data_IF_889551421358
#
_entry.id   IF_889551421358
#
_cell.length_a   1.000
_cell.length_b   1.000
_cell.length_c   1.000
_cell.angle_alpha   90.00
_cell.angle_beta   90.00
_cell.angle_gamma   90.00
#
_symmetry.space_group_name_H-M   'P 1'
#
loop_
_entity.id
_entity.type
_entity.pdbx_description
1 polymer ?
#
# COMPACT_ATOMS: atom_id res chain seq x y z
N UNK A 1 -53.99 -36.95 46.89
CA UNK A 1 -53.22 -37.02 48.17
C UNK A 1 -52.07 -36.01 48.26
N UNK A 2 -52.07 -35.05 48.99
CA UNK A 2 -50.78 -34.20 49.45
C UNK A 2 -49.99 -33.64 48.13
N UNK A 3 -49.74 -32.45 48.00
CA UNK A 3 -48.86 -31.30 48.84
C UNK A 3 -47.62 -31.52 48.77
N UNK A 4 -46.49 -30.82 48.16
CA UNK A 4 -46.45 -29.68 49.04
C UNK A 4 -45.46 -29.12 48.02
N UNK A 5 -45.44 -27.56 47.84
CA UNK A 5 -44.65 -26.59 48.33
C UNK A 5 -42.74 -26.70 47.50
N UNK A 6 -42.78 -25.68 46.75
CA UNK A 6 -42.64 -24.05 47.21
C UNK A 6 -42.24 -23.10 45.83
N UNK A 7 -42.99 -22.09 45.44
CA UNK A 7 -42.43 -20.56 45.22
C UNK A 7 -42.34 -19.94 45.67
N UNK A 8 -40.89 -18.91 46.24
CA UNK A 8 -41.07 -18.01 45.47
C UNK A 8 -39.64 -16.96 45.20
N UNK A 9 -39.89 -16.05 43.94
CA UNK A 9 -38.46 -15.21 44.26
C UNK A 9 -37.35 -15.33 43.46
N UNK A 10 -37.05 -14.96 42.75
CA UNK A 10 -35.93 -13.73 42.42
C UNK A 10 -36.07 -13.05 41.02
N UNK A 11 -35.76 -11.82 41.35
CA UNK A 11 -36.00 -11.17 39.95
C UNK A 11 -34.98 -11.13 39.29
N UNK A 12 -34.56 -9.70 37.98
CA UNK A 12 -33.52 -9.94 36.82
C UNK A 12 -32.28 -9.90 36.90
N UNK A 13 -31.73 -10.69 37.27
CA UNK A 13 -29.93 -11.31 37.23
C UNK A 13 -29.14 -10.76 36.13
N UNK A 14 -29.29 -8.87 35.88
CA UNK A 14 -27.91 -8.93 35.19
C UNK A 14 -27.64 -8.28 34.32
N UNK A 15 -28.48 -7.69 33.21
CA UNK A 15 -27.78 -7.31 32.36
C UNK A 15 -26.29 -6.18 32.77
N UNK A 16 -25.47 -6.71 32.78
CA UNK A 16 -23.94 -6.01 32.86
C UNK A 16 -24.41 -5.19 31.95
N UNK A 17 -23.89 -3.40 32.30
CA UNK A 17 -23.49 -2.79 31.09
C UNK A 17 -22.19 -3.24 30.56
N UNK A 18 -22.82 -3.14 29.59
CA UNK A 18 -21.21 -3.23 28.21
C UNK A 18 -20.57 -1.86 28.53
N UNK A 19 -19.65 -2.36 29.15
CA UNK A 19 -18.52 -1.63 29.51
C UNK A 19 -18.25 -0.96 28.00
N UNK A 20 -18.85 0.11 27.48
CA UNK A 20 -18.48 1.07 26.54
C UNK A 20 -16.74 1.73 26.52
N UNK A 21 -15.95 0.49 26.41
CA UNK A 21 -14.79 1.31 26.19
C UNK A 21 -14.88 1.73 24.83
N UNK A 22 -14.29 3.52 24.66
CA UNK A 22 -14.51 3.80 23.89
C UNK A 22 -13.52 3.43 22.63
N UNK A 23 -14.44 2.76 21.46
CA UNK A 23 -13.70 2.25 20.19
C UNK A 23 -13.27 3.24 19.45
N UNK A 24 -11.84 3.04 18.76
CA UNK A 24 -11.14 3.93 19.05
C UNK A 24 -12.06 4.54 17.42
N UNK A 25 -12.30 5.74 17.07
CA UNK A 25 -12.97 6.23 16.50
C UNK A 25 -11.81 6.43 14.91
N UNK A 26 -12.34 5.71 13.97
CA UNK A 26 -11.09 5.66 12.77
C UNK A 26 -11.23 6.70 12.12
N UNK A 27 -12.02 7.38 12.08
CA UNK A 27 -12.16 8.80 11.62
C UNK A 27 -11.15 9.46 12.15
N UNK A 28 -11.03 10.10 13.78
CA UNK A 28 -10.41 10.36 15.11
C UNK A 28 -8.59 9.98 14.75
N UNK A 29 -8.37 8.80 14.44
CA UNK A 29 -6.99 7.75 13.67
C UNK A 29 -6.62 8.87 12.56
N UNK A 30 -7.44 8.75 11.74
CA UNK A 30 -7.14 9.38 10.34
C UNK A 30 -6.93 11.03 10.86
N UNK A 31 -7.33 11.88 11.60
CA UNK A 31 -6.90 13.26 11.55
C UNK A 31 -5.96 13.52 12.66
N UNK A 32 -6.06 12.21 13.44
CA UNK A 32 -4.56 12.33 14.08
C UNK A 32 -3.12 11.93 13.08
N UNK A 33 -3.56 11.43 12.27
CA UNK A 33 -2.88 10.43 10.97
C UNK A 33 -1.89 11.79 10.50
N UNK A 34 -3.18 12.52 10.12
CA UNK A 34 -2.73 13.75 9.16
C UNK A 34 -1.90 15.07 10.04
N UNK A 35 -2.21 15.22 11.61
CA UNK A 35 -1.84 15.93 12.21
C UNK A 35 -0.35 15.56 12.22
N UNK A 36 0.28 14.39 12.76
CA UNK A 36 1.18 14.07 12.95
C UNK A 36 2.12 14.46 11.29
N UNK A 37 1.70 14.20 10.26
CA UNK A 37 2.61 14.35 8.82
C UNK A 37 2.17 15.82 8.73
N UNK A 38 1.55 16.99 9.16
CA UNK A 38 1.33 17.87 9.34
C UNK A 38 2.60 18.28 9.99
N UNK A 39 2.61 17.93 11.69
CA UNK A 39 3.89 18.38 12.19
C UNK A 39 5.32 18.01 11.88
N UNK A 40 5.52 16.58 10.64
CA UNK A 40 6.89 16.78 9.76
C UNK A 40 6.90 17.10 9.09
N UNK A 41 5.92 18.27 7.97
CA UNK A 41 6.22 18.84 7.40
C UNK A 41 6.74 20.24 8.03
N UNK A 42 5.96 20.41 8.84
CA UNK A 42 6.47 21.99 9.40
C UNK A 42 7.67 21.64 9.98
N UNK A 43 8.06 20.75 10.61
CA UNK A 43 9.49 20.67 11.34
C UNK A 43 10.71 20.48 9.81
N UNK A 44 10.26 19.84 9.13
CA UNK A 44 11.34 19.83 8.37
C UNK A 44 10.80 21.40 7.40
N UNK A 45 9.87 21.84 7.35
CA UNK A 45 10.21 23.60 6.49
C UNK A 45 11.00 24.27 7.89
N UNK A 46 10.65 23.79 9.20
CA UNK A 46 11.88 25.05 9.78
C UNK A 46 13.30 24.78 9.66
N UNK A 47 13.86 23.13 9.43
CA UNK A 47 14.82 23.24 9.40
C UNK A 47 15.58 23.57 8.13
N UNK A 48 14.59 23.35 7.12
CA UNK A 48 14.80 23.96 6.01
C UNK A 48 15.23 25.51 5.95
N UNK A 49 14.09 26.37 6.72
CA UNK A 49 14.22 27.98 6.72
C UNK A 49 15.78 28.28 7.47
N UNK A 50 15.76 27.44 8.28
CA UNK A 50 16.70 28.25 9.29
C UNK A 50 18.01 27.32 9.74
N UNK A 51 18.90 27.38 8.28
CA UNK A 51 20.38 26.20 7.99
C UNK A 51 21.15 26.53 8.79
N UNK A 52 21.35 27.55 9.72
CA UNK A 52 22.60 27.99 10.56
C UNK A 52 22.50 28.05 12.37
N UNK A 53 21.04 27.48 12.26
CA UNK A 53 20.61 27.71 13.27
C UNK A 53 20.29 25.94 13.87
N UNK A 54 19.55 25.22 12.78
CA UNK A 54 19.26 24.13 13.44
C UNK A 54 20.40 22.72 12.31
N UNK A 55 20.68 21.90 13.06
CA UNK A 55 21.78 21.29 12.55
C UNK A 55 20.92 20.33 11.32
N UNK A 56 21.53 19.71 10.62
CA UNK A 56 21.05 18.74 9.63
C UNK A 56 20.80 17.51 10.35
N UNK A 57 21.13 17.31 11.38
CA UNK A 57 21.09 15.79 12.07
C UNK A 57 19.86 16.14 12.88
N UNK A 58 18.88 17.23 13.24
CA UNK A 58 17.92 17.58 13.72
C UNK A 58 16.64 16.43 12.61
N UNK A 59 16.84 16.11 11.69
CA UNK A 59 16.15 15.48 10.47
C UNK A 59 15.39 14.09 11.22
N UNK A 60 16.15 13.48 11.97
CA UNK A 60 15.94 12.42 12.61
C UNK A 60 14.72 12.89 13.75
N UNK A 61 14.40 13.57 13.84
CA UNK A 61 13.10 14.12 14.92
C UNK A 61 11.79 14.36 14.07
N UNK A 62 12.12 14.54 12.34
CA UNK A 62 11.06 14.53 11.21
C UNK A 62 10.41 13.34 11.56
N UNK A 63 11.30 11.87 11.26
CA UNK A 63 11.12 10.61 11.02
C UNK A 63 10.40 10.01 12.31
N UNK A 64 10.75 10.19 13.47
CA UNK A 64 10.02 10.01 15.32
C UNK A 64 8.44 10.82 15.08
N UNK A 65 8.02 11.79 14.02
CA UNK A 65 6.71 12.83 14.04
C UNK A 65 6.10 11.90 13.17
N UNK A 66 6.98 11.62 11.60
CA UNK A 66 6.29 10.31 10.69
C UNK A 66 5.72 9.16 11.79
N UNK A 67 6.52 8.35 12.34
CA UNK A 67 6.93 7.26 13.02
C UNK A 67 5.33 7.02 14.04
N UNK A 68 5.28 8.54 14.69
CA UNK A 68 4.04 8.55 15.77
C UNK A 68 2.79 8.69 14.73
N UNK A 69 2.69 8.82 13.82
CA UNK A 69 2.00 9.15 12.74
C UNK A 69 1.32 7.98 11.80
N UNK A 70 1.91 7.05 11.90
CA UNK A 70 1.83 5.78 11.19
C UNK A 70 2.34 5.72 10.15
N UNK A 71 2.79 6.38 9.76
CA UNK A 71 3.92 6.64 8.42
C UNK A 71 3.28 6.98 7.07
N UNK A 72 2.94 6.80 5.87
CA UNK A 72 2.76 7.14 4.55
C UNK A 72 1.90 6.18 4.42
N UNK A 73 1.80 4.94 4.85
CA UNK A 73 0.75 4.33 4.82
C UNK A 73 -0.21 4.19 5.55
N UNK A 74 -0.27 4.77 6.21
CA UNK A 74 -1.55 4.82 7.57
C UNK A 74 -2.65 5.09 6.69
N UNK A 75 -2.68 6.65 6.20
CA UNK A 75 -4.03 7.53 5.48
C UNK A 75 -4.17 6.82 4.44
N UNK A 76 -3.39 5.93 3.26
CA UNK A 76 -4.29 5.31 2.45
C UNK A 76 -5.32 4.16 3.28
N UNK A 77 -4.32 3.60 4.25
CA UNK A 77 -5.23 1.81 4.90
C UNK A 77 -6.13 2.43 5.51
N UNK A 78 -6.15 3.21 6.46
CA UNK A 78 -7.51 4.07 7.25
C UNK A 78 -8.96 3.97 6.48
N UNK A 79 -8.53 4.84 5.08
CA UNK A 79 -9.51 5.04 4.00
C UNK A 79 -10.11 3.52 3.66
N UNK A 80 -9.21 2.94 3.10
CA UNK A 80 -9.83 1.56 2.42
C UNK A 80 -10.10 1.13 3.80
N UNK A 81 -10.22 0.97 5.22
CA UNK A 81 -10.59 0.09 6.18
C UNK A 81 -11.88 0.95 6.67
N UNK A 82 -12.27 2.73 6.52
CA UNK A 82 -13.25 3.03 6.89
C UNK A 82 -14.26 2.78 5.66
N UNK A 83 -14.05 2.31 4.30
CA UNK A 83 -14.89 1.76 3.07
C UNK A 83 -15.14 1.12 3.47
N UNK A 84 -14.25 0.02 3.88
CA UNK A 84 -14.55 -1.75 3.96
C UNK A 84 -15.65 -1.49 5.12
N UNK A 85 -16.05 -1.09 6.26
CA UNK A 85 -16.75 -0.78 7.41
C UNK A 85 -18.34 -0.22 7.07
N UNK A 86 -17.88 0.60 6.09
CA UNK A 86 -19.59 1.39 5.24
C UNK A 86 -20.17 0.45 3.81
N UNK A 87 -18.95 -0.12 3.28
CA UNK A 87 -19.68 -0.61 2.16
C UNK A 87 -20.27 -1.93 2.38
N UNK A 88 -21.81 -2.41 1.89
CA UNK A 88 -21.79 -3.57 1.21
C UNK A 88 -21.02 -4.24 0.56
N UNK A 89 -20.90 -5.77 0.68
CA UNK A 89 -20.16 -6.90 -0.27
C UNK A 89 -20.26 -6.71 -1.70
N UNK A 90 -21.59 -6.07 -2.29
CA UNK A 90 -21.89 -6.40 -3.79
C UNK A 90 -21.47 -4.94 -3.91
N UNK A 91 -20.92 -3.80 -3.05
CA UNK A 91 -20.66 -2.76 -3.79
C UNK A 91 -18.80 -1.97 -3.49
N UNK A 92 -18.54 -3.32 -3.01
CA UNK A 92 -17.07 -2.79 -2.08
C UNK A 92 -15.83 -2.89 -2.91
N UNK A 93 -16.22 -3.72 -4.15
CA UNK A 93 -15.00 -3.35 -4.77
C UNK A 93 -14.52 -2.51 -6.32
N UNK A 94 -16.54 -1.83 -6.55
CA UNK A 94 -16.26 -0.81 -7.07
C UNK A 94 -15.71 0.72 -6.53
N UNK A 95 -16.23 0.32 -4.59
CA UNK A 95 -15.92 1.94 -4.13
C UNK A 95 -14.47 1.73 -4.02
N UNK A 96 -13.78 0.49 -3.59
CA UNK A 96 -12.38 0.52 -3.32
C UNK A 96 -11.78 0.51 -5.07
N UNK A 97 -12.29 0.53 -6.35
CA UNK A 97 -12.05 1.49 -7.07
C UNK A 97 -11.93 2.73 -7.50
N UNK A 98 -12.59 3.30 -6.63
CA UNK A 98 -13.14 4.96 -6.80
C UNK A 98 -12.00 5.37 -5.92
N UNK A 99 -11.60 4.67 -4.71
CA UNK A 99 -10.90 5.00 -4.01
C UNK A 99 -9.84 4.87 -4.39
N UNK A 100 -9.30 3.99 -5.06
CA UNK A 100 -7.74 3.93 -5.80
C UNK A 100 -7.62 5.39 -6.60
N UNK A 101 -8.62 5.37 -7.76
CA UNK A 101 -8.72 6.71 -8.74
C UNK A 101 -8.70 7.46 -8.32
N UNK A 102 -9.18 8.08 -7.21
CA UNK A 102 -9.34 9.34 -6.37
C UNK A 102 -7.70 9.72 -5.75
N UNK A 103 -6.78 8.20 -4.99
CA UNK A 103 -5.62 8.43 -4.78
C UNK A 103 -4.60 9.25 -6.25
N UNK A 104 -4.60 8.02 -7.38
CA UNK A 104 -4.30 8.67 -8.11
C UNK A 104 -4.52 10.21 -8.78
N UNK A 105 -5.54 10.41 -8.84
CA UNK A 105 -6.05 11.34 -9.22
C UNK A 105 -5.49 12.83 -8.42
N UNK A 106 -5.38 12.38 -7.18
CA UNK A 106 -4.76 13.55 -6.35
C UNK A 106 -3.63 13.80 -6.61
N UNK A 107 -2.57 12.62 -6.86
CA UNK A 107 -0.95 12.73 -7.15
C UNK A 107 -1.21 13.32 -8.38
N UNK A 108 -2.27 13.11 -9.60
CA UNK A 108 -1.93 14.15 -11.12
C UNK A 108 -2.18 15.21 -10.87
N UNK A 109 -3.01 15.70 -9.97
CA UNK A 109 -3.74 16.94 -9.47
C UNK A 109 -2.01 17.99 -8.92
N UNK A 110 -1.59 17.05 -7.74
CA UNK A 110 -0.91 17.29 -6.84
C UNK A 110 0.10 18.08 -7.98
N UNK A 111 0.77 16.86 -8.43
CA UNK A 111 2.34 17.56 -9.32
C UNK A 111 2.42 18.35 -10.04
N UNK A 112 1.02 18.88 -10.71
CA UNK A 112 0.51 20.04 -11.55
C UNK A 112 0.52 21.20 -11.08
N UNK A 113 -0.22 20.91 -9.90
CA UNK A 113 0.12 22.09 -8.93
C UNK A 113 1.39 22.76 -8.36
N UNK A 114 2.25 21.52 -7.93
CA UNK A 114 3.78 21.40 -7.28
C UNK A 114 4.63 22.37 -8.34
N UNK A 115 4.20 21.80 -10.07
CA UNK A 115 5.21 22.29 -11.08
C UNK A 115 4.66 23.91 -11.40
N UNK A 116 3.30 24.40 -10.85
CA UNK A 116 3.28 26.05 -11.21
C UNK A 116 3.65 26.44 -9.98
N UNK A 117 3.88 26.29 -8.92
CA UNK A 117 3.96 26.59 -7.49
C UNK A 117 5.35 27.14 -7.44
N UNK A 118 6.01 25.94 -7.89
CA UNK A 118 7.60 25.71 -7.46
C UNK A 118 8.40 27.10 -8.44
N UNK A 119 7.85 27.15 -10.00
CA UNK A 119 8.07 28.42 -10.70
C UNK A 119 7.79 29.83 -10.52
N UNK A 120 6.47 29.86 -9.07
CA UNK A 120 6.51 31.54 -8.57
C UNK A 120 7.47 31.34 -7.46
N UNK A 121 7.69 30.19 -6.48
CA UNK A 121 8.09 30.24 -5.25
C UNK A 121 8.28 28.96 -4.72
N UNK A 122 9.10 28.51 -4.56
CA UNK A 122 9.78 27.00 -3.76
C UNK A 122 8.86 27.11 -2.32
N UNK A 123 9.10 28.30 -1.68
CA UNK A 123 8.45 28.23 -0.19
C UNK A 123 6.61 28.50 -0.20
N UNK A 124 6.15 28.96 -1.61
CA UNK A 124 5.06 29.17 -1.66
C UNK A 124 4.62 28.26 -2.01
N UNK A 125 5.12 27.16 -2.63
CA UNK A 125 4.54 25.56 -2.89
C UNK A 125 4.91 24.68 -1.94
N UNK A 126 5.29 25.03 -0.66
CA UNK A 126 5.46 24.57 0.48
C UNK A 126 4.27 24.98 1.68
N UNK A 127 4.32 25.76 1.46
CA UNK A 127 3.19 26.73 2.47
C UNK A 127 1.99 26.01 2.05
N UNK A 128 1.50 25.89 0.44
CA UNK A 128 0.29 25.25 -0.42
C UNK A 128 0.02 24.39 0.73
N UNK A 129 1.12 23.45 0.26
CA UNK A 129 0.99 22.06 0.41
C UNK A 129 1.05 21.87 1.75
N UNK A 130 1.30 22.62 3.29
CA UNK A 130 1.13 22.46 4.53
C UNK A 130 -0.39 23.21 4.55
N UNK A 131 -0.91 23.80 4.27
CA UNK A 131 -2.33 24.45 3.59
C UNK A 131 -3.25 23.60 3.85
N UNK A 132 -2.95 22.42 2.40
CA UNK A 132 -4.03 21.81 2.44
C UNK A 132 -3.97 20.25 3.48
N UNK A 133 -2.70 19.82 3.81
CA UNK A 133 -3.02 19.07 4.81
C UNK A 133 -3.33 19.58 6.16
N UNK A 134 -3.28 20.81 6.84
CA UNK A 134 -4.32 21.22 7.52
C UNK A 134 -5.01 21.13 7.31
N UNK A 135 -5.88 21.69 6.14
CA UNK A 135 -7.75 21.38 6.19
C UNK A 135 -7.89 20.51 6.27
N UNK A 136 -7.65 19.22 5.66
CA UNK A 136 -7.38 18.01 5.72
C UNK A 136 -7.60 17.27 7.03
N UNK A 137 -6.51 17.56 7.83
CA UNK A 137 -6.57 17.61 9.22
C UNK A 137 -7.63 17.90 9.98
N UNK A 138 -8.37 19.32 10.18
CA UNK A 138 -9.36 19.79 10.31
C UNK A 138 -10.46 19.26 10.02
N UNK A 139 -10.72 18.82 8.75
CA UNK A 139 -11.99 17.98 8.55
C UNK A 139 -11.98 16.62 8.81
N UNK A 140 -11.09 16.06 9.21
CA UNK A 140 -10.84 14.95 9.71
C UNK A 140 -11.70 14.37 11.21
N UNK A 141 -11.21 15.80 11.61
CA UNK A 141 -11.64 15.73 13.59
C UNK A 141 -13.20 16.45 13.00
N UNK A 142 -13.84 17.27 12.08
CA UNK A 142 -14.87 17.82 12.03
C UNK A 142 -16.32 16.89 11.27
N UNK A 143 -15.52 15.77 10.61
CA UNK A 143 -16.25 14.73 9.93
C UNK A 143 -16.90 14.07 11.20
N UNK A 144 -18.22 13.59 11.45
CA UNK A 144 -19.09 12.63 12.30
C UNK A 144 -18.61 11.05 11.92
N UNK A 145 -18.13 10.62 12.79
CA UNK A 145 -18.17 9.20 12.86
C UNK A 145 -19.29 8.71 12.28
N UNK A 146 -18.64 7.67 11.24
CA UNK A 146 -20.21 6.41 10.54
C UNK A 146 -20.49 5.50 10.88
N UNK A 147 -21.83 5.96 11.56
CA UNK A 147 -21.98 4.96 12.45
C UNK A 147 -22.28 3.49 11.51
N UNK A 148 -21.53 2.43 12.36
CA UNK A 148 -21.48 0.75 12.25
C UNK A 148 -22.92 0.58 12.30
N UNK A 149 -23.14 -0.35 11.08
CA UNK A 149 -24.43 -0.86 11.75
C UNK A 149 -24.62 -1.53 12.90
N UNK A 150 -25.61 -1.52 13.70
CA UNK A 150 -25.64 -2.77 14.06
C UNK A 150 -24.83 -4.19 14.49
N UNK A 151 -25.39 -4.66 13.28
CA UNK A 151 -25.62 -6.28 12.78
C UNK A 151 -24.48 -6.49 12.47
N UNK A 152 -23.33 -6.65 12.61
CA UNK A 152 -21.86 -7.21 12.15
C UNK A 152 -21.88 -8.07 13.41
N UNK A 153 -21.84 -9.12 12.99
CA UNK A 153 -21.08 -10.76 13.95
C UNK A 153 -20.03 -10.19 14.69
N UNK A 154 -19.92 -9.96 15.50
CA UNK A 154 -18.29 -9.83 16.18
C UNK A 154 -17.52 -10.48 15.56
N UNK A 155 -16.46 -10.41 15.07
CA UNK A 155 -15.48 -11.59 14.53
C UNK A 155 -14.37 -11.36 16.33
N UNK A 156 -14.21 -12.28 16.78
CA UNK A 156 -13.50 -12.70 17.97
C UNK A 156 -12.77 -12.11 17.83
N UNK A 157 -12.42 -10.79 17.99
CA UNK A 157 -11.39 -9.98 18.81
C UNK A 157 -11.03 -11.07 20.46
N UNK A 158 -10.32 -11.30 19.86
CA UNK A 158 -10.18 -12.36 21.46
C UNK A 158 -10.47 -11.34 22.91
N UNK A 159 -11.30 -11.76 23.71
CA UNK A 159 -11.44 -11.84 24.73
C UNK A 159 -10.18 -11.32 25.80
N UNK A 160 -9.31 -10.69 25.53
CA UNK A 160 -8.40 -9.92 26.65
C UNK A 160 -9.76 -9.48 28.07
N UNK A 161 -9.51 -10.83 28.89
CA UNK A 161 -10.27 -9.81 29.56
C UNK A 161 -9.42 -9.06 30.31
N UNK A 162 -9.57 -7.53 30.59
CA UNK A 162 -9.19 -6.46 31.29
C UNK A 162 -9.21 -6.94 32.52
N UNK A 163 -8.67 -7.70 33.24
CA UNK A 163 -7.84 -7.25 34.53
C UNK A 163 -6.81 -5.57 34.42
N UNK A 164 -7.37 -4.73 35.81
CA UNK A 164 -7.01 -3.94 35.29
C UNK A 164 -5.71 -3.21 36.34
N UNK A 165 -4.61 -2.37 35.67
CA UNK A 165 -3.50 -1.85 36.27
C UNK A 165 -1.91 -2.97 35.92
N UNK A 166 -1.11 -2.03 35.18
CA UNK A 166 0.28 -2.01 35.61
C UNK A 166 0.98 -3.42 34.50
N UNK A 167 1.02 -3.49 32.95
CA UNK A 167 1.69 -3.89 31.93
C UNK A 167 2.28 -3.79 31.08
N UNK A 168 1.57 -2.21 30.30
CA UNK A 168 1.30 -1.75 28.91
C UNK A 168 2.54 -2.41 28.07
N UNK A 169 3.62 -2.99 28.60
CA UNK A 169 4.48 -3.23 27.73
C UNK A 169 5.04 -4.49 27.84
N UNK A 170 4.61 -5.52 28.29
CA UNK A 170 4.88 -6.79 28.93
C UNK A 170 3.61 -7.50 27.77
N UNK A 171 2.52 -6.84 27.94
CA UNK A 171 1.65 -7.38 26.60
C UNK A 171 1.69 -6.85 25.54
N UNK A 172 2.56 -5.70 25.31
CA UNK A 172 2.73 -5.30 23.96
C UNK A 172 3.64 -6.07 23.35
N UNK A 173 4.86 -6.32 23.87
CA UNK A 173 5.75 -7.26 23.88
C UNK A 173 5.20 -9.02 23.39
N UNK A 174 4.72 -9.04 24.27
CA UNK A 174 4.07 -10.39 24.22
C UNK A 174 3.38 -10.67 23.30
N UNK A 175 2.59 -10.02 22.87
CA UNK A 175 1.58 -9.31 21.72
C UNK A 175 2.40 -9.37 19.93
N UNK A 176 3.45 -8.68 20.11
CA UNK A 176 4.43 -8.36 18.81
C UNK A 176 5.14 -9.60 19.22
N UNK A 177 5.73 -10.28 19.42
CA UNK A 177 6.39 -11.53 19.62
C UNK A 177 5.41 -12.50 18.97
N UNK A 178 3.70 -12.57 19.67
CA UNK A 178 3.09 -13.65 18.80
C UNK A 178 2.72 -13.74 17.48
N UNK A 179 2.83 -12.15 17.28
CA UNK A 179 2.55 -11.64 16.02
C UNK A 179 3.82 -11.88 15.29
N UNK A 180 4.95 -11.62 15.89
CA UNK A 180 5.91 -12.24 14.82
C UNK A 180 6.07 -14.03 14.99
N UNK A 181 5.21 -15.09 15.63
CA UNK A 181 5.77 -16.18 15.33
C UNK A 181 4.40 -16.25 14.76
N UNK A 182 3.21 -15.75 14.69
CA UNK A 182 2.35 -16.21 13.47
C UNK A 182 2.54 -15.80 12.17
N UNK A 183 3.38 -14.71 11.74
CA UNK A 183 3.93 -14.29 10.52
C UNK A 183 5.47 -15.27 10.18
N UNK A 184 6.08 -15.66 10.88
CA UNK A 184 6.81 -16.90 10.88
C UNK A 184 6.50 -18.10 10.24
N UNK A 185 5.42 -18.66 11.44
CA UNK A 185 4.78 -19.90 11.07
C UNK A 185 3.85 -19.60 9.48
N UNK A 186 3.20 -18.63 8.96
CA UNK A 186 2.83 -18.58 8.00
C UNK A 186 3.89 -18.65 6.76
N UNK A 187 4.79 -17.70 7.16
CA UNK A 187 6.08 -17.99 6.49
C UNK A 187 6.38 -19.17 6.23
N UNK A 188 6.96 -19.72 6.97
CA UNK A 188 7.21 -20.61 6.67
C UNK A 188 6.09 -21.91 6.16
N UNK A 189 4.79 -21.71 6.42
CA UNK A 189 3.74 -22.76 5.86
C UNK A 189 3.80 -22.51 4.13
N UNK A 190 3.89 -20.95 3.71
CA UNK A 190 4.09 -20.74 2.45
C UNK A 190 5.44 -21.02 1.65
N UNK A 191 6.23 -21.00 2.51
CA UNK A 191 7.66 -21.38 1.99
C UNK A 191 7.90 -23.20 2.07
N UNK A 192 6.95 -23.79 2.53
CA UNK A 192 6.93 -25.50 2.60
C UNK A 192 5.60 -26.45 1.82
N UNK A 193 4.93 -25.58 1.87
CA UNK A 193 3.38 -26.13 1.28
C UNK A 193 2.77 -25.17 0.30
N UNK A 194 3.21 -23.96 -0.48
CA UNK A 194 2.37 -23.42 -1.40
C UNK A 194 3.74 -22.59 -1.74
N UNK A 195 4.65 -23.22 -2.55
CA UNK A 195 6.01 -22.65 -3.23
C UNK A 195 5.88 -21.39 -4.38
N UNK A 196 4.59 -21.91 -4.69
CA UNK A 196 3.81 -20.49 -5.90
C UNK A 196 3.96 -19.12 -5.37
N UNK A 197 2.99 -19.16 -3.87
CA UNK A 197 2.18 -18.11 -3.25
C UNK A 197 3.64 -17.78 -2.42
N UNK A 198 4.81 -18.37 -2.33
CA UNK A 198 6.20 -18.10 -1.41
C UNK A 198 7.14 -17.25 -2.64
N UNK A 199 7.00 -17.75 -3.90
CA UNK A 199 7.61 -17.40 -5.14
C UNK A 199 7.03 -15.57 -6.00
N UNK A 200 5.75 -15.55 -5.35
CA UNK A 200 4.85 -14.19 -5.80
C UNK A 200 5.21 -13.74 -4.63
N UNK A 201 4.96 -13.72 -3.74
CA UNK A 201 5.89 -12.67 -2.35
C UNK A 201 7.31 -12.67 -2.54
N UNK A 202 8.28 -12.98 -2.58
CA UNK A 202 9.44 -12.90 -3.24
C UNK A 202 9.37 -12.01 -4.57
N UNK A 203 8.52 -12.02 -5.71
CA UNK A 203 8.48 -11.04 -6.53
C UNK A 203 8.23 -9.72 -6.36
N UNK A 204 6.91 -9.48 -5.51
CA UNK A 204 6.54 -8.89 -5.18
C UNK A 204 7.39 -7.76 -4.38
N UNK A 205 8.42 -8.29 -3.58
CA UNK A 205 9.42 -7.54 -2.83
C UNK A 205 10.29 -7.14 -3.62
N UNK A 206 10.91 -7.99 -4.73
CA UNK A 206 12.01 -7.05 -5.60
C UNK A 206 11.75 -6.43 -6.53
N UNK A 207 9.62 -6.18 -6.86
CA UNK A 207 9.63 -5.02 -7.29
C UNK A 207 9.33 -3.80 -6.75
N UNK A 208 8.76 -3.59 -5.36
CA UNK A 208 9.06 -3.00 -4.40
C UNK A 208 10.00 -2.10 -4.20
N UNK A 209 11.01 -2.68 -4.28
CA UNK A 209 12.45 -2.37 -3.77
C UNK A 209 12.85 -1.90 -5.03
N UNK A 210 12.91 -2.09 -6.11
CA UNK A 210 13.25 -1.59 -7.35
C UNK A 210 12.41 0.11 -7.26
N UNK A 211 11.19 0.15 -7.28
CA UNK A 211 10.16 0.79 -7.33
C UNK A 211 10.10 2.42 -6.30
N UNK A 212 11.66 3.15 -6.72
CA UNK A 212 11.48 4.66 -6.09
C UNK A 212 11.87 5.64 -6.72
N UNK A 213 10.53 6.68 -6.08
CA UNK A 213 10.08 7.55 -6.97
C UNK A 213 11.65 8.90 -6.61
N UNK A 214 11.62 8.87 -5.34
CA UNK A 214 12.43 9.93 -4.81
C UNK A 214 13.70 9.63 -5.90
N UNK A 215 14.76 8.42 -5.72
CA UNK A 215 15.50 8.71 -6.85
C UNK A 215 15.22 8.91 -7.89
N UNK A 216 14.41 8.76 -8.71
CA UNK A 216 13.97 9.30 -9.89
C UNK A 216 13.66 11.01 -9.81
N UNK A 217 13.74 11.18 -9.33
CA UNK A 217 13.30 12.84 -9.22
C UNK A 217 14.46 13.08 -9.11
N UNK A 218 15.57 12.74 -8.45
CA UNK A 218 17.04 13.11 -7.77
C UNK A 218 17.56 13.01 -9.31
N UNK A 219 17.18 11.99 -10.01
CA UNK A 219 18.06 11.75 -11.37
C UNK A 219 18.08 12.67 -12.83
N UNK A 220 16.41 12.91 -12.44
CA UNK A 220 16.21 14.12 -13.18
C UNK A 220 16.72 15.33 -13.58
N UNK A 221 16.76 16.01 -12.23
CA UNK A 221 17.17 17.16 -10.97
C UNK A 221 18.91 17.38 -11.83
N UNK A 222 19.22 16.54 -11.09
CA UNK A 222 21.08 16.47 -10.99
C UNK A 222 21.02 16.55 -12.69
N UNK A 223 20.48 15.20 -14.01
CA UNK A 223 21.16 14.82 -15.08
C UNK A 223 20.39 15.58 -15.78
N UNK A 224 19.34 16.38 -15.88
CA UNK A 224 18.69 17.28 -16.63
C UNK A 224 19.22 18.39 -16.32
N UNK A 225 19.00 18.99 -15.21
CA UNK A 225 19.72 20.22 -14.76
C UNK A 225 17.93 21.56 -14.49
N UNK A 226 16.91 19.57 -14.26
CA UNK A 226 15.69 20.12 -14.43
C UNK A 226 15.02 20.67 -12.70
N UNK A 227 14.69 21.68 -12.67
CA UNK A 227 13.87 22.25 -11.56
C UNK A 227 12.76 21.14 -10.89
N UNK A 228 12.60 21.07 -9.60
CA UNK A 228 12.32 19.97 -8.63
C UNK A 228 10.41 20.13 -9.16
N UNK A 229 10.10 21.23 -9.53
CA UNK A 229 8.65 21.33 -10.33
C UNK A 229 8.62 20.77 -11.37
N UNK A 230 9.36 20.80 -12.35
CA UNK A 230 9.28 20.04 -13.68
C UNK A 230 9.49 18.73 -13.40
N UNK A 231 10.37 18.49 -12.60
CA UNK A 231 10.80 16.74 -12.07
C UNK A 231 9.52 15.93 -11.46
N UNK A 232 8.51 16.90 -10.46
CA UNK A 232 6.90 16.61 -10.26
C UNK A 232 6.25 16.32 -11.03
N UNK A 233 6.08 16.82 -12.34
CA UNK A 233 5.08 16.31 -13.39
C UNK A 233 5.88 15.15 -14.06
N UNK A 234 6.70 14.42 -13.78
CA UNK A 234 6.73 13.14 -14.58
C UNK A 234 6.25 12.13 -13.28
N UNK A 235 5.46 12.45 -11.70
CA UNK A 235 4.45 12.21 -10.71
C UNK A 235 3.51 11.85 -11.42
N UNK A 236 3.30 12.86 -11.75
CA UNK A 236 1.57 13.35 -12.55
C UNK A 236 1.84 12.55 -13.70
N UNK A 237 3.08 11.90 -14.49
CA UNK A 237 2.50 11.63 -15.67
C UNK A 237 2.58 9.92 -15.48
N UNK A 238 3.12 9.28 -14.44
CA UNK A 238 2.88 8.26 -14.08
C UNK A 238 1.48 7.78 -13.13
N UNK A 239 1.10 8.60 -12.58
CA UNK A 239 -0.18 8.88 -11.57
C UNK A 239 -1.51 8.81 -12.97
N UNK A 240 -1.02 9.48 -13.71
CA UNK A 240 -2.35 9.45 -15.27
C UNK A 240 -1.90 8.10 -16.39
N UNK A 241 -1.09 7.74 -16.35
CA UNK A 241 -1.04 6.31 -17.23
C UNK A 241 -0.95 5.47 -16.78
N UNK A 242 -0.93 5.22 -15.04
CA UNK A 242 -1.84 4.34 -13.98
C UNK A 242 -3.36 4.67 -13.80
N UNK A 243 -3.64 5.71 -13.88
CA UNK A 243 -4.74 5.72 -13.91
C UNK A 243 -5.72 5.16 -14.82
N UNK A 244 -5.22 5.56 -16.50
CA UNK A 244 -5.62 5.51 -17.65
C UNK A 244 -5.90 3.72 -17.82
N UNK A 245 -4.25 3.27 -16.84
CA UNK A 245 -4.38 1.52 -16.85
C UNK A 245 -5.48 1.07 -16.20
N UNK A 246 -5.53 1.52 -15.04
CA UNK A 246 -6.85 1.07 -14.15
C UNK A 246 -8.49 1.15 -14.21
N UNK A 247 -8.45 1.98 -14.73
CA UNK A 247 -10.04 2.41 -15.26
C UNK A 247 -10.15 2.28 -17.06
N UNK A 248 -9.51 2.06 -17.97
CA UNK A 248 -9.61 1.94 -19.34
C UNK A 248 -9.14 0.30 -19.83
N UNK A 249 -7.71 0.54 -19.58
CA UNK A 249 -7.06 -1.00 -20.00
C UNK A 249 -7.57 -1.99 -19.01
N UNK A 250 -7.34 -2.18 -17.94
CA UNK A 250 -7.92 -3.39 -16.81
C UNK A 250 -9.36 -4.29 -17.18
N UNK A 251 -10.76 -3.43 -17.41
CA UNK A 251 -12.22 -3.67 -17.61
C UNK A 251 -11.98 -4.29 -18.98
N UNK A 252 -10.96 -3.47 -20.09
CA UNK A 252 -11.19 -4.06 -21.32
C UNK A 252 -10.43 -5.27 -22.00
N UNK A 253 -9.13 -5.28 -21.27
CA UNK A 253 -8.37 -6.40 -21.07
C UNK A 253 -9.07 -7.36 -20.36
N UNK A 254 -9.45 -7.38 -19.45
CA UNK A 254 -10.21 -8.79 -18.71
C UNK A 254 -11.70 -8.65 -19.55
N UNK A 255 -11.96 -8.20 -20.03
CA UNK A 255 -13.35 -8.29 -20.77
C UNK A 255 -13.10 -9.78 -21.99
N UNK A 256 -11.90 -8.69 -22.72
CA UNK A 256 -11.40 -9.42 -24.07
C UNK A 256 -10.24 -10.95 -23.30
N UNK A 257 -10.11 -11.05 -22.64
CA UNK A 257 -9.22 -11.90 -22.14
C UNK A 257 -9.74 -13.13 -21.36
N UNK A 258 -11.12 -13.14 -20.93
CA UNK A 258 -12.05 -13.80 -20.10
C UNK A 258 -12.60 -14.47 -21.22
N UNK A 259 -13.05 -13.93 -22.39
CA UNK A 259 -13.19 -14.78 -23.62
C UNK A 259 -12.70 -15.85 -24.44
N UNK A 260 -11.29 -15.99 -23.65
CA UNK A 260 -10.51 -17.13 -24.62
C UNK A 260 -9.47 -17.58 -23.57
N UNK A 261 -9.45 -17.04 -22.05
CA UNK A 261 -8.68 -17.56 -21.50
C UNK A 261 -9.45 -17.76 -19.90
N UNK A 262 -8.76 -19.34 -19.08
CA UNK A 262 -9.71 -19.31 -17.82
C UNK A 262 -9.26 -17.98 -16.23
N UNK A 263 -9.68 -17.83 -15.84
CA UNK A 263 -9.58 -16.51 -15.13
C UNK A 263 -8.23 -16.60 -13.99
N UNK A 264 -7.68 -17.53 -13.61
CA UNK A 264 -5.86 -17.82 -13.37
C UNK A 264 -4.72 -17.43 -14.18
N UNK A 265 -5.12 -18.15 -15.51
CA UNK A 265 -4.23 -17.63 -16.60
C UNK A 265 -4.16 -16.78 -17.18
N UNK A 266 -5.65 -15.74 -17.32
CA UNK A 266 -5.55 -14.48 -17.65
C UNK A 266 -5.01 -13.74 -16.56
N UNK A 267 -5.00 -13.63 -15.29
CA UNK A 267 -4.27 -13.01 -14.59
C UNK A 267 -2.72 -13.14 -14.81
N UNK A 268 -2.18 -14.21 -14.93
CA UNK A 268 -1.12 -14.79 -15.00
C UNK A 268 -0.18 -13.79 -16.51
N UNK A 269 -1.18 -14.43 -17.26
CA UNK A 269 -0.99 -13.32 -18.90
C UNK A 269 -0.47 -11.69 -18.48
N UNK A 270 -1.19 -11.62 -17.86
CA UNK A 270 -1.19 -9.51 -17.52
C UNK A 270 -0.36 -9.58 -16.88
N UNK A 271 -0.43 -10.22 -15.90
CA UNK A 271 1.00 -9.76 -15.17
C UNK A 271 2.27 -9.92 -15.94
N UNK A 272 2.42 -10.86 -16.21
CA UNK A 272 3.74 -11.18 -17.28
C UNK A 272 3.90 -9.90 -18.59
N UNK A 273 2.60 -9.26 -18.90
CA UNK A 273 2.95 -8.74 -19.86
C UNK A 273 2.54 -7.41 -19.24
N UNK A 274 2.13 -6.83 -18.13
CA UNK A 274 2.93 -5.76 -17.15
C UNK A 274 4.18 -5.73 -17.05
N UNK A 275 4.64 -6.50 -16.31
CA UNK A 275 6.33 -6.70 -16.39
C UNK A 275 7.21 -6.10 -16.76
N UNK A 276 6.70 -6.73 -18.15
CA UNK A 276 7.42 -6.69 -19.47
C UNK A 276 7.32 -4.99 -19.83
N UNK A 277 6.35 -4.28 -19.50
CA UNK A 277 6.43 -2.91 -19.86
C UNK A 277 7.04 -2.08 -19.31
N UNK A 278 7.36 -3.05 -17.75
CA UNK A 278 7.70 -1.88 -16.21
C UNK A 278 9.27 -1.90 -16.81
N UNK A 279 10.17 -3.30 -17.24
CA UNK A 279 11.05 -3.49 -17.65
C UNK A 279 11.85 -2.52 -18.56
N UNK A 280 10.93 -2.26 -19.85
CA UNK A 280 11.18 -2.09 -20.72
C UNK A 280 11.46 -0.10 -20.93
N UNK A 281 10.18 0.20 -19.69
CA UNK A 281 10.23 1.67 -19.32
C UNK A 281 11.18 2.15 -18.37
N UNK A 282 11.50 1.13 -17.50
CA UNK A 282 12.62 1.70 -16.52
C UNK A 282 14.19 1.75 -17.34
N UNK A 283 14.49 0.85 -18.13
CA UNK A 283 15.57 0.61 -19.27
C UNK A 283 15.67 1.48 -19.81
N UNK A 284 14.38 1.96 -20.49
CA UNK A 284 14.74 3.41 -21.48
C UNK A 284 14.62 4.95 -20.51
N UNK A 285 13.92 4.98 -19.02
CA UNK A 285 14.71 5.62 -18.35
C UNK A 285 15.99 5.78 -17.86
N UNK A 286 16.56 4.61 -17.72
CA UNK A 286 17.87 4.61 -17.16
C UNK A 286 19.25 5.14 -18.32
N UNK A 287 18.82 4.51 -19.66
CA UNK A 287 19.74 5.44 -20.70
C UNK A 287 19.06 6.78 -21.61
N UNK A 288 17.89 7.35 -20.89
CA UNK A 288 17.58 7.95 -21.39
C UNK A 288 18.44 9.41 -21.21
N UNK A 289 18.74 10.26 -23.05
CA UNK A 289 19.57 11.19 -22.85
C UNK A 289 18.74 12.61 -23.18
N UNK A 290 17.55 12.29 -23.74
CA UNK A 290 16.79 13.51 -24.51
C UNK A 290 15.16 13.41 -22.95
N UNK A 291 14.80 14.61 -23.15
CA UNK A 291 13.47 14.54 -22.14
C UNK A 291 12.56 14.21 -22.78
N UNK A 292 12.24 13.54 -23.84
CA UNK A 292 10.90 12.94 -24.90
C UNK A 292 11.18 11.22 -24.36
N UNK A 293 11.98 10.89 -24.01
CA UNK A 293 12.68 9.33 -24.18
C UNK A 293 12.33 9.30 -22.35
N UNK A 294 12.64 10.09 -21.37
CA UNK A 294 12.36 10.27 -20.21
C UNK A 294 11.37 9.88 -20.02
N UNK A 295 10.36 11.31 -20.58
CA UNK A 295 8.49 10.80 -20.18
C UNK A 295 7.80 9.66 -20.97
N UNK A 296 8.29 9.19 -22.31
CA UNK A 296 7.91 8.00 -22.52
C UNK A 296 8.03 6.72 -21.77
N UNK A 297 9.19 6.96 -21.44
CA UNK A 297 9.75 5.76 -20.23
C UNK A 297 9.31 5.32 -18.87
N UNK A 298 9.15 6.61 -18.17
CA UNK A 298 8.07 7.12 -17.31
C UNK A 298 6.67 6.59 -17.49
N UNK A 299 5.77 6.94 -18.51
CA UNK A 299 4.76 6.61 -19.02
C UNK A 299 4.79 4.81 -19.12
N UNK A 300 5.40 4.65 -20.02
CA UNK A 300 5.73 3.10 -20.30
C UNK A 300 6.16 2.42 -19.21
N UNK A 301 6.65 2.65 -18.00
CA UNK A 301 6.90 2.11 -16.82
C UNK A 301 5.30 1.72 -15.78
N UNK A 302 4.80 2.92 -16.23
CA UNK A 302 3.57 3.04 -15.60
C UNK A 302 2.79 2.24 -15.52
N UNK A 303 2.42 1.53 -16.99
CA UNK A 303 1.68 0.23 -17.33
C UNK A 303 2.36 -0.89 -16.15
N UNK A 304 3.68 -0.97 -15.50
CA UNK A 304 3.79 -2.30 -14.74
C UNK A 304 2.71 -2.02 -13.36
N UNK A 305 2.26 -0.97 -13.47
CA UNK A 305 1.16 -1.17 -12.05
C UNK A 305 0.17 -2.79 -12.15
N UNK A 306 -0.31 -2.70 -13.26
CA UNK A 306 -1.04 -3.91 -13.34
C UNK A 306 -0.62 -4.92 -12.41
N UNK A 307 0.99 -5.35 -12.51
CA UNK A 307 1.49 -6.70 -12.70
C UNK A 307 1.01 -6.39 -10.64
N UNK A 308 1.40 -5.14 -9.82
CA UNK A 308 1.23 -5.53 -8.44
C UNK A 308 -0.62 -5.93 -8.37
N UNK A 309 -1.23 -5.54 -8.94
CA UNK A 309 -2.81 -5.56 -8.75
C UNK A 309 -2.90 -7.18 -9.29
N UNK A 310 -2.40 -7.91 -10.44
CA UNK A 310 -2.46 -9.36 -10.66
C UNK A 310 -2.16 -10.45 -9.38
N UNK A 311 -0.79 -9.80 -9.37
CA UNK A 311 -0.30 -11.29 -8.77
C UNK A 311 -0.67 -11.21 -7.01
N UNK A 312 -1.39 -10.18 -6.86
CA UNK A 312 -2.03 -9.74 -5.53
C UNK A 312 -3.25 -10.71 -5.40
N UNK A 313 -4.34 -10.35 -6.68
CA UNK A 313 -5.17 -11.43 -6.91
C UNK A 313 -4.80 -12.82 -7.00
N UNK A 314 -3.78 -12.98 -7.68
CA UNK A 314 -3.47 -14.77 -7.56
C UNK A 314 -3.48 -15.41 -6.46
N UNK A 315 -2.73 -14.43 -5.64
CA UNK A 315 -2.25 -14.90 -4.45
C UNK A 315 -3.08 -15.12 -3.22
N UNK A 316 -4.12 -14.25 -3.57
CA UNK A 316 -5.61 -14.23 -2.80
C UNK A 316 -6.40 -15.48 -3.52
N UNK A 317 -6.52 -15.56 -4.97
CA UNK A 317 -7.57 -17.14 -5.13
C UNK A 317 -6.56 -18.49 -4.58
N UNK A 318 -5.20 -18.45 -4.04
CA UNK A 318 -4.39 -19.19 -3.44
C UNK A 318 -4.53 -19.69 -2.46
N UNK A 319 -5.12 -18.65 -1.22
CA UNK A 319 -5.11 -18.80 0.12
C UNK A 319 -6.43 -18.38 0.46
N UNK A 320 -7.55 -19.12 0.26
CA UNK A 320 -8.88 -18.65 0.07
C UNK A 320 -9.34 -17.95 1.70
N UNK A 321 -8.69 -19.12 2.97
CA UNK A 321 -9.18 -19.01 4.42
C UNK A 321 -8.30 -17.92 5.32
N UNK A 322 -7.47 -17.41 4.37
CA UNK A 322 -6.17 -16.49 5.09
C UNK A 322 -5.65 -15.32 4.57
N UNK A 323 -6.88 -14.64 4.28
CA UNK A 323 -6.51 -13.60 3.08
C UNK A 323 -5.99 -12.41 4.06
N UNK A 324 -6.56 -11.90 5.47
CA UNK A 324 -6.10 -10.91 6.43
C UNK A 324 -4.56 -10.86 6.24
N UNK A 325 -4.03 -12.23 6.90
CA UNK A 325 -3.01 -12.81 7.17
C UNK A 325 -1.98 -12.28 6.16
N UNK A 326 -2.63 -12.91 4.85
CA UNK A 326 -1.97 -12.94 3.22
C UNK A 326 -1.15 -11.53 3.13
N UNK A 327 -2.33 -10.43 3.23
CA UNK A 327 -2.35 -8.78 3.19
C UNK A 327 -1.43 -8.59 4.14
N UNK A 328 -1.49 -8.64 4.84
CA UNK A 328 -0.52 -8.43 7.07
C UNK A 328 1.19 -8.58 6.06
N UNK A 329 1.31 -10.14 5.47
CA UNK A 329 2.68 -10.39 5.31
C UNK A 329 3.29 -10.07 4.10
N UNK A 330 2.07 -9.74 3.03
CA UNK A 330 2.34 -8.50 1.81
C UNK A 330 2.96 -7.26 2.07
N UNK A 331 2.15 -6.84 3.17
CA UNK A 331 2.71 -5.15 3.48
C UNK A 331 3.51 -5.29 4.26
N UNK A 332 3.80 -6.14 5.33
CA UNK A 332 5.54 -6.32 6.03
C UNK A 332 6.94 -6.54 5.33
N UNK A 333 6.63 -7.61 4.09
CA UNK A 333 7.42 -7.60 3.39
C UNK A 333 7.77 -6.74 2.67
N UNK A 334 6.88 -5.90 1.84
CA UNK A 334 7.12 -4.79 1.09
C UNK A 334 7.65 -3.63 1.85
N UNK A 335 7.32 -3.35 3.33
CA UNK A 335 7.65 -2.58 3.82
C UNK A 335 9.44 -2.74 4.28
N UNK A 336 9.93 -4.39 4.37
CA UNK A 336 11.54 -4.32 4.26
C UNK A 336 11.84 -4.40 3.06
N UNK A 337 11.87 -4.24 2.28
CA UNK A 337 11.75 -3.92 0.60
C UNK A 337 11.86 -2.78 1.22
N UNK A 338 11.23 -1.54 0.94
CA UNK A 338 11.45 -0.37 1.22
C UNK A 338 12.54 0.25 1.55
N UNK A 339 12.12 0.02 2.96
CA UNK A 339 13.38 0.03 4.08
C UNK A 339 15.18 -0.32 3.69
N UNK A 340 14.91 -1.59 2.92
CA UNK A 340 16.27 -1.58 2.90
C UNK A 340 16.35 -1.13 1.14
N UNK A 341 15.77 -0.87 0.30
CA UNK A 341 15.69 -0.10 -0.71
C UNK A 341 16.28 1.47 -0.74
N UNK A 342 15.98 1.92 -0.04
CA UNK A 342 16.16 2.98 -0.15
C UNK A 342 17.84 3.77 0.77
N UNK A 343 18.41 2.76 1.47
CA UNK A 343 19.93 3.19 1.38
C UNK A 343 20.66 2.16 0.06
N UNK A 344 20.27 1.36 -0.65
CA UNK A 344 20.67 0.78 -1.69
C UNK A 344 20.83 1.69 -2.67
N UNK A 345 19.61 1.73 -2.76
CA UNK A 345 19.66 2.96 -3.82
C UNK A 345 19.86 4.17 -3.79
N UNK A 346 20.10 5.32 -2.90
CA UNK A 346 20.88 6.28 -2.49
C UNK A 346 22.45 6.17 -2.68
N UNK A 347 22.77 4.58 -2.16
CA UNK A 347 24.47 3.76 -2.09
C UNK A 347 24.61 4.23 -3.74
N UNK A 348 23.95 3.73 -4.63
CA UNK A 348 24.14 3.04 -6.21
C UNK A 348 23.82 4.53 -6.64
N UNK A 349 23.25 5.43 -6.69
CA UNK A 349 23.05 7.00 -6.72
C UNK A 349 23.81 7.61 -6.46
N UNK A 350 24.46 7.75 -5.11
CA UNK A 350 25.73 8.27 -5.19
C UNK A 350 26.97 7.53 -5.90
N UNK A 351 26.74 6.53 -6.15
CA UNK A 351 28.10 5.66 -7.04
C UNK A 351 27.47 6.21 -8.25
N UNK A 352 27.06 6.35 -9.02
CA UNK A 352 26.42 6.84 -10.15
C UNK A 352 26.96 7.78 -10.36
N UNK A 353 26.87 8.62 -9.36
CA UNK A 353 27.37 10.49 -9.55
C UNK A 353 29.11 10.28 -9.59
N UNK A 354 29.39 9.98 -8.82
CA UNK A 354 30.52 10.04 -8.83
C UNK A 354 31.57 9.06 -10.30
N UNK A 355 30.93 8.01 -10.94
CA UNK A 355 31.56 7.65 -12.32
C UNK A 355 30.65 8.44 -13.35
N UNK A 356 29.91 9.11 -13.41
CA UNK A 356 29.40 10.06 -14.45
C UNK A 356 28.92 9.19 -15.74
N UNK A 357 28.20 10.19 -16.56
CA UNK A 357 28.09 10.11 -17.53
C UNK A 357 26.66 9.12 -18.03
N UNK A 358 26.45 8.36 -18.39
CA UNK A 358 25.88 6.83 -18.77
C UNK A 358 25.50 6.53 -17.16
N UNK A 359 26.66 6.50 -16.62
CA UNK A 359 26.29 5.48 -15.03
C UNK A 359 25.15 6.44 -14.17
N UNK A 360 25.13 7.16 -14.43
CA UNK A 360 24.25 8.07 -13.21
C UNK A 360 22.80 7.12 -13.51
N UNK A 361 22.82 6.77 -14.26
CA UNK A 361 20.84 5.87 -14.01
C UNK A 361 21.24 4.06 -13.59
N UNK A 362 22.43 3.89 -13.04
CA UNK A 362 22.83 2.73 -11.88
C UNK A 362 21.67 2.15 -11.20
N UNK A 363 20.83 3.02 -10.66
CA UNK A 363 20.10 2.80 -9.67
C UNK A 363 18.43 1.72 -10.46
N UNK A 364 18.25 2.94 -11.44
CA UNK A 364 17.35 2.28 -12.53
C UNK A 364 17.56 0.91 -13.36
N UNK A 365 19.31 0.46 -13.66
CA UNK A 365 19.56 -0.61 -14.11
C UNK A 365 19.58 -2.27 -12.99
N UNK A 366 19.57 -1.40 -11.54
CA UNK A 366 19.64 -2.48 -10.55
C UNK A 366 17.81 -2.71 -10.81
N UNK A 367 17.00 -1.57 -10.40
CA UNK A 367 15.51 -2.04 -10.98
C UNK A 367 15.10 -2.75 -11.56
N UNK A 368 15.67 -2.77 -12.86
CA UNK A 368 15.42 -3.28 -14.24
C UNK A 368 15.87 -4.60 -14.11
N UNK A 369 17.15 -5.21 -13.35
CA UNK A 369 17.37 -6.82 -12.74
C UNK A 369 16.49 -7.49 -12.14
N UNK A 370 16.27 -6.36 -11.06
CA UNK A 370 15.35 -6.84 -9.94
C UNK A 370 14.11 -7.20 -10.75
N UNK A 371 12.84 -6.67 -11.24
CA UNK A 371 12.22 -6.88 -12.21
C UNK A 371 11.93 -8.31 -13.47
N UNK A 372 13.46 -8.19 -13.72
CA UNK A 372 13.86 -9.54 -14.70
C UNK A 372 13.71 -10.62 -13.45
N UNK A 373 14.49 -10.67 -12.56
CA UNK A 373 13.71 -11.63 -11.61
C UNK A 373 12.64 -12.13 -11.28
N UNK A 374 11.83 -11.22 -11.04
CA UNK A 374 10.21 -11.13 -10.47
C UNK A 374 10.01 -11.29 -11.87
N UNK A 375 10.34 -11.29 -12.87
CA UNK A 375 9.60 -11.96 -14.31
C UNK A 375 9.84 -13.07 -14.49
N UNK A 376 11.42 -13.60 -13.95
CA UNK A 376 11.36 -14.99 -14.39
C UNK A 376 10.72 -15.68 -13.53
N UNK A 377 10.15 -15.27 -12.05
CA UNK A 377 9.93 -16.36 -10.80
C UNK A 377 8.63 -16.41 -11.23
N UNK A 378 7.88 -15.31 -12.07
CA UNK A 378 6.11 -15.28 -12.43
C UNK A 378 6.26 -16.34 -13.75
N UNK A 379 6.91 -16.46 -14.77
CA UNK A 379 7.03 -17.10 -15.71
C UNK A 379 7.12 -18.65 -15.48
N UNK A 380 8.08 -18.98 -14.21
CA UNK A 380 7.98 -20.36 -13.63
C UNK A 380 6.89 -20.72 -12.84
N UNK A 381 5.81 -19.85 -12.61
CA UNK A 381 4.86 -20.30 -12.09
C UNK A 381 3.84 -20.79 -12.83
N UNK A 382 3.57 -22.51 -13.11
CA UNK A 382 2.73 -23.29 -13.74
C UNK A 382 1.31 -23.23 -13.37
N UNK A 383 0.53 -22.77 -14.30
CA UNK A 383 -1.25 -23.22 -14.23
C UNK A 383 -1.09 -24.43 -14.39
N UNK A 384 -1.64 -25.36 -13.23
CA UNK A 384 -2.19 -26.59 -13.43
C UNK A 384 -3.89 -26.21 -13.84
N UNK A 385 -3.98 -26.47 -15.02
CA UNK A 385 -5.92 -26.19 -15.39
C UNK A 385 -6.27 -27.08 -14.93
N UNK A 386 -5.92 -28.47 -15.08
CA UNK A 386 -6.82 -29.55 -14.50
C UNK A 386 -7.58 -29.85 -12.71
N UNK A 387 -6.68 -28.71 -12.20
CA UNK A 387 -7.07 -28.28 -10.46
C UNK A 387 -8.07 -27.20 -10.61
N UNK A 388 -8.50 -26.31 -11.39
CA UNK A 388 -9.68 -25.33 -11.87
C UNK A 388 -11.14 -26.17 -11.91
N UNK A 389 -10.81 -27.23 -13.09
CA UNK A 389 -12.16 -28.02 -13.25
C UNK A 389 -12.98 -28.69 -12.27
N UNK A 390 -11.64 -29.19 -11.55
CA UNK A 390 -12.18 -30.13 -10.67
C UNK A 390 -12.38 -29.13 -9.21
N UNK A 391 -12.39 -28.08 -8.77
CA UNK A 391 -13.03 -27.35 -8.17
C UNK A 391 -14.35 -26.75 -8.36
N UNK A 392 -14.57 -26.65 -9.90
CA UNK A 392 -15.58 -26.07 -10.25
C UNK A 392 -16.42 -26.90 -10.59
N UNK A 393 -16.40 -28.73 -10.49
CA UNK A 393 -17.38 -29.52 -10.48
C UNK A 393 -17.97 -30.20 -8.87
N UNK A 394 -17.10 -29.55 -7.94
CA UNK A 394 -16.86 -30.00 -6.62
C UNK A 394 -18.18 -28.73 -5.99
N UNK A 395 -17.49 -27.45 -6.33
CA UNK A 395 -18.59 -26.04 -6.21
C UNK A 395 -20.12 -26.40 -6.66
N UNK A 396 -20.33 -26.76 -8.18
CA UNK A 396 -21.59 -26.98 -8.45
C UNK A 396 -22.16 -28.24 -8.01
N UNK A 397 -21.48 -29.52 -7.47
CA UNK A 397 -22.23 -30.64 -6.52
C UNK A 397 -22.27 -30.08 -5.19
N UNK A 398 -21.37 -29.03 -4.51
CA UNK A 398 -22.00 -28.55 -3.18
C UNK A 398 -23.43 -27.69 -3.31
N UNK A 399 -23.61 -26.87 -4.38
CA UNK A 399 -25.04 -26.07 -4.00
C UNK A 399 -25.80 -26.94 -4.61
N UNK A 400 -25.85 -28.32 -5.68
CA UNK A 400 -26.95 -28.89 -5.35
C UNK A 400 -27.16 -29.91 -4.67
N UNK A 401 -26.58 -29.85 -3.77
CA UNK A 401 -27.35 -30.88 -2.33
C UNK A 401 -28.46 -30.42 -1.35
#
# INVERSE_FOLDING_TARGET
>A
MASSERSPLLGPALRRPETNLPRPRRLFIVGLCCLFMLITMADLTIMSAFPEVFNLRMIWICSLFGFLGGGIAMFPTMLYTIVADVCGPDERSTTFSYLGASLMGGSLIGGGIAFYLVRIGTWISIYTGISIMAMLSIFGYCMPETRLPEDMPSQPLAKHTQSPTTTHWQDFLASAKADLQRCREFLHLLATKERQVGLMLISTVLVTFGDSQVVLLQFVTNKFEWSWGKAGLLVSVQSACSLTLLLMVLPMATNMLLRIVGPRTKDLILARVSMVFKIIGICVVARASHSVFLFGGVALSAFGFGYSIFVRGLMTSMVPHNNAVLYSVIGFLESIGIVLASPVMGALYRLGLKMGGSWIGLPFLLAAGLYVGALIIVSNIGVNEEAEDTEAEDEICEVQV
#
